data_IF_518520297539
#
_entry.id   IF_518520297539
#
_cell.length_a   1.000
_cell.length_b   1.000
_cell.length_c   1.000
_cell.angle_alpha   90.00
_cell.angle_beta   90.00
_cell.angle_gamma   90.00
#
_symmetry.space_group_name_H-M   'P 1'
#
loop_
_entity.id
_entity.type
_entity.pdbx_description
1 polymer ?
#
# COMPACT_ATOMS: atom_id res chain seq x y z
N UNK A 1 1.27 25.68 13.88
CA UNK A 1 1.65 26.39 12.85
C UNK A 1 3.31 26.59 12.27
N UNK A 2 2.94 26.29 11.06
CA UNK A 2 2.48 26.06 10.21
C UNK A 2 2.91 24.71 9.11
N UNK A 3 2.02 23.54 9.21
CA UNK A 3 2.63 22.57 8.16
C UNK A 3 1.33 22.63 7.29
N UNK A 4 1.50 23.56 6.48
CA UNK A 4 0.55 23.14 5.21
C UNK A 4 1.69 24.82 4.06
N UNK A 5 1.81 24.31 2.78
CA UNK A 5 2.66 24.78 2.08
C UNK A 5 4.26 24.20 1.80
N UNK A 6 4.36 23.40 1.67
CA UNK A 6 5.33 22.93 0.40
C UNK A 6 5.19 21.66 -0.44
N UNK A 7 4.09 22.64 -1.44
CA UNK A 7 3.87 21.80 -2.73
C UNK A 7 4.68 22.93 -4.06
N UNK A 8 5.67 23.93 -3.72
CA UNK A 8 5.84 24.95 -4.71
C UNK A 8 7.42 24.65 -4.31
N UNK A 9 8.05 23.33 -4.36
CA UNK A 9 9.66 23.64 -4.52
C UNK A 9 9.58 22.31 -5.34
N UNK A 10 8.80 21.39 -6.35
CA UNK A 10 8.74 20.79 -7.50
C UNK A 10 8.51 21.62 -8.86
N UNK A 11 9.24 22.67 -8.62
CA UNK A 11 9.83 23.35 -10.15
C UNK A 11 10.63 24.55 -9.83
N UNK A 12 11.98 23.61 -10.44
CA UNK A 12 12.77 23.99 -11.61
C UNK A 12 13.39 23.09 -11.90
N UNK A 13 13.76 22.50 -13.05
CA UNK A 13 14.42 21.93 -14.17
C UNK A 13 13.70 20.69 -14.19
N UNK A 14 13.06 20.57 -15.30
CA UNK A 14 12.28 19.38 -16.17
C UNK A 14 11.38 18.01 -15.34
N UNK A 15 10.79 17.52 -15.80
CA UNK A 15 9.65 16.37 -16.07
C UNK A 15 8.23 16.84 -14.73
N UNK A 16 7.29 17.01 -15.34
CA UNK A 16 5.77 16.47 -14.50
C UNK A 16 6.23 15.39 -13.10
N UNK A 17 6.24 16.10 -12.21
CA UNK A 17 6.34 14.54 -10.92
C UNK A 17 5.30 14.10 -11.49
N UNK A 18 6.21 12.23 -11.19
CA UNK A 18 5.23 11.06 -11.58
C UNK A 18 3.91 10.86 -10.69
N UNK A 19 3.17 9.83 -10.69
CA UNK A 19 2.82 9.55 -9.65
C UNK A 19 3.92 8.65 -8.81
N UNK A 20 4.65 7.77 -9.44
CA UNK A 20 6.03 7.41 -8.20
C UNK A 20 6.80 8.36 -8.03
N UNK A 21 7.35 9.47 -8.02
CA UNK A 21 7.70 11.11 -7.35
C UNK A 21 6.99 10.91 -6.62
N UNK A 22 5.56 11.28 -6.24
CA UNK A 22 4.66 11.46 -5.45
C UNK A 22 4.48 10.42 -4.23
N UNK A 23 4.54 9.43 -4.30
CA UNK A 23 4.74 8.68 -3.84
C UNK A 23 5.72 7.96 -3.38
N UNK A 24 7.46 8.36 -3.30
CA UNK A 24 8.69 8.45 -2.62
C UNK A 24 8.10 9.56 -2.02
N UNK A 25 7.88 10.76 -1.82
CA UNK A 25 7.75 11.78 -1.32
C UNK A 25 6.35 11.53 -0.29
N UNK A 26 5.40 10.42 -0.26
CA UNK A 26 4.89 10.06 0.76
C UNK A 26 5.51 9.00 1.70
N UNK A 27 5.83 7.67 1.16
CA UNK A 27 6.74 7.39 1.86
C UNK A 27 7.79 7.87 2.73
N UNK A 28 8.83 9.00 2.19
CA UNK A 28 9.61 9.32 3.13
C UNK A 28 9.14 10.06 4.63
N UNK A 29 7.96 10.92 3.90
CA UNK A 29 6.70 11.62 5.16
C UNK A 29 6.51 10.47 6.31
N UNK A 30 6.54 8.96 5.85
CA UNK A 30 5.76 7.99 6.97
C UNK A 30 7.44 7.32 7.40
N UNK A 31 8.29 7.83 7.36
CA UNK A 31 9.77 7.37 7.68
C UNK A 31 9.79 7.40 9.12
N UNK A 32 9.39 8.29 10.13
CA UNK A 32 9.37 8.49 11.22
C UNK A 32 8.26 7.52 12.07
N UNK A 33 7.23 7.80 11.40
CA UNK A 33 5.94 7.04 11.72
C UNK A 33 6.32 5.25 11.68
N UNK A 34 6.99 4.64 10.49
CA UNK A 34 7.90 3.43 10.49
C UNK A 34 8.50 3.57 11.80
N UNK A 35 9.73 4.34 12.30
CA UNK A 35 10.84 4.28 13.23
C UNK A 35 9.84 4.51 14.86
N UNK A 36 8.85 5.14 14.70
CA UNK A 36 7.98 4.79 16.27
C UNK A 36 7.41 3.53 15.88
N UNK A 37 7.13 2.69 15.18
CA UNK A 37 6.28 1.48 15.16
C UNK A 37 7.38 0.41 15.85
N UNK A 38 6.57 -1.11 16.44
CA UNK A 38 7.09 -1.67 17.49
C UNK A 38 7.99 -2.74 15.95
N UNK A 39 8.87 -3.05 16.08
CA UNK A 39 10.03 -4.06 15.31
C UNK A 39 8.89 -5.05 14.64
N UNK A 40 8.04 -5.68 15.14
CA UNK A 40 7.51 -7.06 14.65
C UNK A 40 6.16 -6.35 13.46
N UNK A 41 6.17 -4.83 13.44
CA UNK A 41 4.88 -4.47 12.57
C UNK A 41 5.77 -3.08 11.62
N UNK A 42 7.06 -3.34 11.86
CA UNK A 42 7.90 -2.25 10.53
C UNK A 42 8.04 -3.19 9.08
N UNK A 43 8.27 -4.73 9.42
CA UNK A 43 7.72 -5.64 7.78
C UNK A 43 6.31 -5.55 7.28
N UNK A 44 5.37 -5.15 8.20
CA UNK A 44 4.16 -5.14 7.47
C UNK A 44 3.79 -3.72 7.01
N UNK A 45 4.53 -2.43 7.92
CA UNK A 45 4.64 -1.29 7.09
C UNK A 45 5.45 -1.20 5.61
N UNK A 46 5.92 -1.91 5.64
CA UNK A 46 7.00 -2.47 4.58
C UNK A 46 6.30 -2.20 2.91
N UNK A 47 5.51 -3.78 3.95
CA UNK A 47 4.70 -4.57 2.77
C UNK A 47 3.61 -3.41 2.61
N UNK A 48 2.90 -2.48 2.94
CA UNK A 48 1.79 -1.80 2.48
C UNK A 48 2.60 -0.86 0.95
N UNK A 49 3.84 -0.24 1.33
CA UNK A 49 4.00 0.46 0.37
C UNK A 49 4.67 -0.69 -0.90
N UNK A 50 4.80 -1.86 -0.87
CA UNK A 50 4.96 -2.82 -1.70
C UNK A 50 3.67 -2.49 -2.49
N UNK A 51 2.53 -2.83 -2.40
CA UNK A 51 1.06 -2.89 -3.10
C UNK A 51 1.12 -1.56 -3.02
N UNK A 52 1.05 -0.97 -3.24
CA UNK A 52 1.12 0.94 -3.36
C UNK A 52 2.06 0.77 -4.78
N UNK A 53 3.11 0.53 -4.51
CA UNK A 53 4.10 0.04 -5.88
C UNK A 53 3.62 -0.57 -7.49
N UNK A 54 2.97 -1.61 -7.00
CA UNK A 54 2.28 -2.49 -7.81
C UNK A 54 1.34 -2.13 -8.36
N UNK A 55 0.38 -1.22 -7.95
CA UNK A 55 -0.80 -0.49 -8.74
C UNK A 55 -0.43 1.05 -8.94
N UNK A 56 0.79 1.25 -8.82
CA UNK A 56 1.55 2.34 -9.38
C UNK A 56 1.33 2.97 -10.87
N UNK A 57 1.59 1.99 -11.97
CA UNK A 57 0.73 1.89 -13.18
C UNK A 57 -0.62 2.63 -13.46
N UNK A 58 -1.66 1.67 -12.80
CA UNK A 58 -3.26 2.07 -12.41
C UNK A 58 -3.59 3.31 -12.23
N UNK A 59 -2.65 3.89 -10.90
CA UNK A 59 -3.02 4.95 -10.43
C UNK A 59 -2.30 6.36 -10.78
N UNK A 60 -1.13 5.89 -12.16
CA UNK A 60 -0.71 7.12 -12.81
C UNK A 60 -1.38 7.77 -14.05
N UNK A 61 -2.75 7.10 -14.50
CA UNK A 61 -3.94 7.85 -15.20
C UNK A 61 -4.45 8.58 -14.53
N UNK A 62 -4.69 8.74 -13.55
CA UNK A 62 -5.55 9.51 -12.54
C UNK A 62 -4.63 10.53 -12.33
N UNK A 63 -4.85 12.14 -12.92
CA UNK A 63 -4.33 13.06 -12.51
C UNK A 63 -4.61 13.76 -11.08
N UNK A 64 -4.47 12.70 -10.10
CA UNK A 64 -4.82 13.17 -8.36
C UNK A 64 -4.54 13.94 -8.16
N UNK A 65 -4.66 15.16 -7.34
CA UNK A 65 -4.80 16.15 -6.14
C UNK A 65 -3.93 15.38 -5.21
N UNK A 66 -4.34 14.38 -5.05
CA UNK A 66 -4.11 13.25 -3.46
C UNK A 66 -4.02 12.34 -3.74
N UNK A 67 -2.16 12.09 -4.05
CA UNK A 67 -1.23 10.53 -4.88
C UNK A 67 -1.66 9.97 -3.19
N UNK A 68 -2.41 10.49 -1.79
CA UNK A 68 -2.49 8.93 -1.01
C UNK A 68 -3.93 8.42 -1.37
N UNK A 69 -5.22 8.69 -1.67
CA UNK A 69 -6.24 7.93 -2.42
C UNK A 69 -6.07 7.16 -2.61
N UNK A 70 -4.95 6.49 -4.58
CA UNK A 70 -4.54 5.68 -5.27
C UNK A 70 -3.86 4.54 -4.30
N UNK A 71 -2.99 5.41 -3.43
CA UNK A 71 -2.18 4.61 -2.21
C UNK A 71 -3.48 4.07 -1.50
N UNK A 72 -3.85 4.32 -0.89
CA UNK A 72 -4.86 3.52 0.11
C UNK A 72 -5.32 2.53 -0.24
N UNK A 73 -6.25 2.91 -2.06
CA UNK A 73 -6.99 1.86 -2.35
C UNK A 73 -6.21 0.28 -2.96
N UNK A 74 -4.67 0.90 -3.55
CA UNK A 74 -3.94 -0.41 -3.59
C UNK A 74 -3.76 -1.06 -2.37
N UNK A 75 -3.47 -0.37 -1.10
CA UNK A 75 -3.63 -1.58 0.26
C UNK A 75 -4.56 -2.41 0.20
N UNK A 76 -6.02 -1.58 0.06
CA UNK A 76 -6.98 -2.00 0.36
C UNK A 76 -7.41 -3.09 -0.56
N UNK A 77 -6.87 -3.20 -1.94
CA UNK A 77 -7.40 -4.10 -3.30
C UNK A 77 -6.23 -5.52 -2.26
N UNK A 78 -4.94 -4.93 -1.69
CA UNK A 78 -4.20 -6.47 -2.03
C UNK A 78 -4.49 -7.04 -0.28
N UNK A 79 -4.93 -6.40 0.47
CA UNK A 79 -5.43 -6.93 1.58
C UNK A 79 -6.74 -7.76 1.40
N UNK A 80 -7.45 -7.57 0.07
CA UNK A 80 -8.89 -8.36 0.00
C UNK A 80 -8.71 -9.06 -0.53
N UNK A 81 -7.09 -9.47 -1.86
CA UNK A 81 -7.04 -10.51 -2.47
C UNK A 81 -6.33 -11.73 -1.04
N UNK A 82 -5.48 -10.82 -0.36
CA UNK A 82 -5.21 -11.63 0.69
C UNK A 82 -6.13 -12.31 1.89
N UNK A 83 -7.01 -11.80 1.86
CA UNK A 83 -8.42 -12.17 3.08
C UNK A 83 -8.96 -13.44 1.98
N UNK A 84 -9.48 -13.15 0.49
CA UNK A 84 -9.62 -14.39 -0.43
C UNK A 84 -8.84 -15.36 -0.14
N UNK A 85 -7.35 -15.52 -0.73
CA UNK A 85 -6.75 -16.49 -0.25
C UNK A 85 -6.66 -16.91 0.91
N UNK A 86 -6.91 -16.53 1.95
CA UNK A 86 -7.07 -17.18 3.99
C UNK A 86 -8.23 -17.92 3.92
N UNK A 87 -9.41 -17.59 3.22
CA UNK A 87 -10.89 -18.13 2.96
C UNK A 87 -10.67 -19.42 2.05
N UNK A 88 -10.09 -19.14 0.60
CA UNK A 88 -9.72 -20.18 0.28
C UNK A 88 -9.66 -21.37 1.25
N UNK A 89 -8.51 -21.15 1.01
CA UNK A 89 -7.54 -22.16 2.42
C UNK A 89 -8.16 -22.99 3.47
N UNK A 90 -8.47 -22.10 4.33
CA UNK A 90 -9.53 -22.52 5.29
C UNK A 90 -10.84 -23.66 5.01
N UNK A 91 -11.09 -23.25 3.43
CA UNK A 91 -11.93 -23.95 3.26
C UNK A 91 -11.55 -25.07 2.74
N UNK A 92 -10.14 -25.23 2.10
CA UNK A 92 -9.76 -26.55 1.64
C UNK A 92 -9.10 -27.36 2.33
N UNK A 93 -9.01 -27.14 3.92
CA UNK A 93 -8.63 -27.56 5.45
C UNK A 93 -9.57 -28.15 6.07
N UNK A 94 -10.67 -27.25 5.83
CA UNK A 94 -12.02 -27.71 6.33
C UNK A 94 -12.78 -29.00 5.65
N UNK A 95 -12.33 -29.20 4.33
CA UNK A 95 -12.71 -30.61 3.71
C UNK A 95 -11.81 -31.42 3.98
N UNK A 96 -10.82 -31.08 3.97
CA UNK A 96 -9.61 -32.61 4.38
C UNK A 96 -9.69 -32.94 5.40
N UNK A 97 -10.22 -32.08 6.66
CA UNK A 97 -10.58 -32.64 7.60
C UNK A 97 -11.69 -33.72 7.96
N UNK A 98 -12.87 -32.71 7.17
CA UNK A 98 -14.12 -33.81 7.12
C UNK A 98 -14.25 -35.10 6.51
N UNK A 99 -13.12 -35.08 4.97
CA UNK A 99 -12.81 -36.54 4.28
C UNK A 99 -11.92 -37.56 5.19
N UNK A 100 -10.96 -36.92 6.36
CA UNK A 100 -10.40 -37.59 7.20
C UNK A 100 -11.50 -37.95 8.42
N UNK A 101 -12.31 -37.23 8.92
CA UNK A 101 -13.40 -38.01 9.89
C UNK A 101 -14.23 -38.92 9.19
N UNK A 102 -14.53 -39.23 8.00
CA UNK A 102 -15.83 -39.88 7.21
C UNK A 102 -14.83 -40.93 7.08
N UNK A 103 -13.51 -41.25 7.08
CA UNK A 103 -12.97 -42.47 6.88
C UNK A 103 -13.35 -43.54 7.96
#
# INVERSE_FOLDING_TARGET
MDCWWSWRAIAMGRTNPTYRDALRAIEDRWQDFRRALRRRDQPRFDQLFAYVREHADASGLLNHQNPLLPALLSIDLEQERRLDEHEERLEELEEEIEAEENK
#
